data_IF_180441709779
#
_entry.id   IF_180441709779
#
_cell.length_a   1.000
_cell.length_b   1.000
_cell.length_c   1.000
_cell.angle_alpha   90.00
_cell.angle_beta   90.00
_cell.angle_gamma   90.00
#
_symmetry.space_group_name_H-M   'P 1'
#
loop_
_entity.id
_entity.type
_entity.pdbx_description
1 polymer ?
#
# COMPACT_ATOMS: atom_id res chain seq x y z
N UNK A 1 -8.44 -7.35 -20.77
CA UNK A 1 -9.00 -7.00 -19.51
C UNK A 1 -7.56 -6.78 -18.89
N UNK A 2 -7.09 -5.28 -18.31
CA UNK A 2 -6.15 -5.04 -17.61
C UNK A 2 -5.98 -5.71 -16.11
N UNK A 3 -5.19 -6.91 -16.31
CA UNK A 3 -4.59 -7.59 -14.78
C UNK A 3 -5.24 -6.39 -13.74
N UNK A 4 -5.44 -6.36 -12.62
CA UNK A 4 -5.71 -6.09 -11.71
C UNK A 4 -5.29 -6.75 -10.37
N UNK A 5 -3.97 -6.18 -9.85
CA UNK A 5 -3.27 -6.47 -9.07
C UNK A 5 -3.55 -5.40 -7.68
N UNK A 6 -3.22 -6.30 -6.68
CA UNK A 6 -3.80 -5.75 -5.02
C UNK A 6 -2.48 -6.17 -4.40
N UNK A 7 -1.94 -5.05 -3.59
CA UNK A 7 -0.76 -5.41 -2.37
C UNK A 7 -1.72 -4.67 -1.67
N UNK A 8 -1.53 -5.87 -0.52
CA UNK A 8 -1.97 -5.36 0.95
C UNK A 8 -1.00 -5.53 1.74
N UNK A 9 -1.31 -3.86 2.72
CA UNK A 9 -0.07 -4.08 4.03
C UNK A 9 -0.72 -4.05 5.34
N UNK A 10 -0.18 -4.87 6.18
CA UNK A 10 -0.74 -5.17 7.13
C UNK A 10 0.33 -4.03 8.23
N UNK A 11 -0.21 -3.08 8.97
CA UNK A 11 0.45 -2.10 10.20
C UNK A 11 0.10 -3.04 11.01
N UNK A 12 0.86 -3.67 11.98
CA UNK A 12 0.99 -3.87 13.39
C UNK A 12 0.76 -2.55 14.50
N UNK A 13 0.37 -1.41 13.70
CA UNK A 13 0.42 -0.02 14.60
C UNK A 13 -0.88 0.46 13.89
N UNK A 14 -1.18 1.48 14.96
CA UNK A 14 -1.80 2.29 14.28
C UNK A 14 -1.04 3.14 13.42
N UNK A 15 -2.00 3.40 12.04
CA UNK A 15 -2.00 4.71 11.03
C UNK A 15 -1.93 5.87 11.66
N UNK A 16 -0.80 6.43 10.82
CA UNK A 16 -0.26 7.86 11.65
C UNK A 16 -1.05 8.76 10.45
N UNK A 17 -0.86 10.40 10.67
CA UNK A 17 -1.03 10.78 9.11
C UNK A 17 0.49 11.22 8.26
N UNK A 18 1.32 10.83 8.64
CA UNK A 18 2.82 10.41 7.95
C UNK A 18 2.39 9.16 6.69
N UNK A 19 2.13 8.12 7.44
CA UNK A 19 1.69 6.95 6.45
C UNK A 19 0.15 7.69 5.29
N UNK A 20 -0.72 7.78 5.69
CA UNK A 20 -1.46 8.88 4.77
C UNK A 20 -0.93 9.80 3.67
N UNK A 21 -0.23 10.44 3.92
CA UNK A 21 0.54 10.77 3.18
C UNK A 21 1.48 9.95 2.39
N UNK A 22 2.19 9.27 2.83
CA UNK A 22 2.77 8.49 2.09
C UNK A 22 2.38 7.44 0.85
N UNK A 23 1.10 6.94 1.55
CA UNK A 23 0.29 6.17 0.59
C UNK A 23 -0.23 7.45 -0.32
N UNK A 24 -0.18 8.67 -0.51
CA UNK A 24 -0.84 9.83 -1.28
C UNK A 24 -0.18 9.56 -1.97
N UNK A 25 1.41 9.85 -1.74
CA UNK A 25 1.78 9.90 -2.52
C UNK A 25 2.53 8.98 -3.41
N UNK A 26 2.81 7.90 -3.34
CA UNK A 26 2.96 6.17 -3.89
C UNK A 26 1.59 6.43 -4.91
N UNK A 27 -0.08 6.56 -4.90
CA UNK A 27 -0.20 6.87 -5.64
C UNK A 27 -0.73 8.25 -6.82
N UNK A 28 0.27 9.02 -6.58
CA UNK A 28 0.59 9.78 -7.25
C UNK A 28 1.68 9.84 -8.49
N UNK A 29 2.61 8.81 -7.69
CA UNK A 29 3.94 8.56 -8.64
C UNK A 29 3.61 6.93 -9.59
N UNK A 30 2.84 6.13 -8.77
CA UNK A 30 2.42 4.97 -9.71
C UNK A 30 1.01 4.74 -10.23
N UNK A 31 0.76 3.75 -11.14
CA UNK A 31 -1.11 3.94 -12.08
C UNK A 31 -1.82 2.90 -10.24
N UNK A 32 -1.51 3.55 -9.60
CA UNK A 32 -2.63 2.99 -8.35
C UNK A 32 -3.63 3.69 -8.85
N UNK A 33 -4.69 3.21 -8.51
CA UNK A 33 -5.90 3.83 -9.61
C UNK A 33 -7.28 3.52 -7.99
N UNK A 34 -6.77 2.74 -7.08
CA UNK A 34 -7.64 3.01 -5.82
C UNK A 34 -6.58 2.43 -4.83
N UNK A 35 -7.54 3.02 -3.55
CA UNK A 35 -6.80 2.54 -1.86
C UNK A 35 -7.51 2.58 -1.18
N UNK A 36 -7.76 1.59 -0.13
CA UNK A 36 -8.63 1.51 0.83
C UNK A 36 -7.45 1.48 1.77
N UNK A 37 -8.32 2.07 3.39
CA UNK A 37 -7.70 2.35 4.43
C UNK A 37 -8.58 1.69 5.51
N UNK A 38 -8.12 0.48 5.74
CA UNK A 38 -8.73 -0.30 7.49
C UNK A 38 -8.29 0.27 8.61
N UNK A 39 -8.71 1.26 9.13
CA UNK A 39 -8.15 1.88 10.87
C UNK A 39 -8.42 0.64 11.76
N UNK A 40 -7.93 -0.04 12.84
CA UNK A 40 -8.16 -0.66 13.28
C UNK A 40 -7.57 -0.02 15.24
N UNK A 41 -8.38 -0.33 15.94
CA UNK A 41 -7.75 0.31 17.68
C UNK A 41 -6.04 0.32 17.64
N UNK A 42 -5.30 -0.74 17.08
CA UNK A 42 -3.95 -0.94 17.09
C UNK A 42 -3.15 -1.53 16.25
N UNK A 43 -4.34 -1.65 14.84
CA UNK A 43 -3.72 -1.77 13.64
C UNK A 43 -3.97 -0.92 12.83
N UNK A 44 -3.97 -1.52 11.45
CA UNK A 44 -4.33 -0.66 10.27
C UNK A 44 -4.15 -1.68 9.11
N UNK A 45 -4.83 -1.67 7.84
CA UNK A 45 -4.64 -2.29 7.13
C UNK A 45 -4.59 -1.63 5.76
N UNK A 46 -3.52 -1.27 5.16
CA UNK A 46 -3.90 -0.68 3.37
C UNK A 46 -4.07 -1.86 2.27
N UNK A 47 -5.02 -1.10 1.45
CA UNK A 47 -4.64 -2.01 0.45
C UNK A 47 -4.61 -1.36 -0.78
N UNK A 48 -3.43 -1.45 -2.18
CA UNK A 48 -3.09 -0.54 -2.74
C UNK A 48 -3.66 -1.51 -4.07
N UNK A 49 -4.04 -0.87 -4.80
CA UNK A 49 -5.00 -1.46 -6.27
C UNK A 49 -4.02 -0.59 -7.18
N UNK A 50 -3.58 -1.91 -8.53
CA UNK A 50 -2.36 -1.07 -9.41
C UNK A 50 -2.70 -2.25 -10.83
N UNK A 51 -1.97 -1.91 -11.50
CA UNK A 51 -1.63 -2.40 -12.90
C UNK A 51 -0.78 -3.50 -12.79
N UNK A 52 -0.89 -4.69 -13.04
CA UNK A 52 0.40 -5.95 -12.89
C UNK A 52 1.83 -5.70 -13.26
N UNK A 53 2.02 -4.61 -14.10
CA UNK A 53 3.24 -4.38 -14.53
C UNK A 53 4.23 -3.71 -13.53
N UNK A 54 3.29 -2.82 -12.40
CA UNK A 54 4.44 -1.81 -11.21
C UNK A 54 5.41 -2.52 -10.25
N UNK A 55 4.98 -3.69 -10.48
CA UNK A 55 4.81 -4.15 -9.16
C UNK A 55 6.12 -4.49 -8.18
N UNK A 56 7.72 -4.74 -8.94
CA UNK A 56 8.87 -5.20 -8.11
C UNK A 56 9.33 -3.74 -7.37
N UNK A 57 8.58 -2.51 -8.01
CA UNK A 57 9.46 -1.11 -7.61
C UNK A 57 8.47 -0.47 -6.47
N UNK A 58 7.04 -0.75 -7.18
CA UNK A 58 6.42 -0.38 -6.03
C UNK A 58 6.56 -1.18 -4.83
N UNK A 59 6.79 -2.83 -4.87
CA UNK A 59 6.81 -3.32 -3.39
C UNK A 59 7.86 -2.82 -2.80
N UNK A 60 8.78 -2.46 -3.55
CA UNK A 60 10.63 -1.63 -3.16
C UNK A 60 9.89 -0.81 -2.13
N UNK A 61 9.38 0.43 -3.04
CA UNK A 61 8.75 1.69 -2.31
C UNK A 61 8.07 1.88 -0.94
N UNK A 62 7.01 0.85 -0.98
CA UNK A 62 6.44 0.21 -0.21
C UNK A 62 7.10 0.00 0.88
N UNK A 63 7.96 -0.85 0.63
CA UNK A 63 8.68 -1.46 2.21
C UNK A 63 10.00 -0.14 2.49
N UNK A 64 10.27 0.45 1.61
CA UNK A 64 11.64 1.57 2.32
C UNK A 64 10.08 2.73 3.14
N UNK A 65 9.00 2.86 3.02
CA UNK A 65 7.79 3.54 3.68
C UNK A 65 7.38 2.68 4.97
N UNK A 66 7.17 1.46 4.97
CA UNK A 66 6.55 0.44 5.94
C UNK A 66 7.63 -0.08 6.15
N UNK A 67 8.97 -0.08 7.03
CA UNK A 67 9.82 -1.22 7.48
C UNK A 67 8.90 -1.89 8.30
N UNK A 68 9.35 -3.24 8.05
CA UNK A 68 8.80 -4.34 9.14
C UNK A 68 7.31 -4.57 8.89
N UNK A 69 6.75 -4.09 8.26
CA UNK A 69 4.99 -4.14 7.90
C UNK A 69 5.08 -5.59 7.11
N UNK A 70 3.99 -6.12 7.36
CA UNK A 70 3.75 -7.56 6.13
C UNK A 70 3.32 -7.28 5.23
N UNK A 71 3.36 -7.56 4.07
CA UNK A 71 2.95 -7.12 2.64
C UNK A 71 2.80 -8.34 1.94
N UNK A 72 1.54 -8.33 1.38
CA UNK A 72 0.92 -9.71 0.66
C UNK A 72 0.50 -9.11 -0.78
N UNK A 73 1.12 -10.05 -1.83
CA UNK A 73 0.24 -9.26 -2.97
C UNK A 73 -0.45 -10.33 -3.67
N UNK A 74 -1.76 -10.25 -4.01
CA UNK A 74 -2.59 -11.08 -4.85
C UNK A 74 -3.19 -10.93 -6.48
#
# INVERSE_FOLDING_TARGET
MASTSEITISLNRRLNPADEKAVSFLMSQWLVYDVKISRHRQSAEIRLYHTAGATPELVKELAELFPGENMTEN
#
